data_IF_512450409476
#
_entry.id   IF_512450409476
#
_cell.length_a   1.000
_cell.length_b   1.000
_cell.length_c   1.000
_cell.angle_alpha   90.00
_cell.angle_beta   90.00
_cell.angle_gamma   90.00
#
_symmetry.space_group_name_H-M   'P 1'
#
loop_
_entity.id
_entity.type
_entity.pdbx_description
1 polymer ?
#
# COMPACT_ATOMS: atom_id res chain seq x y z
N UNK A 1 24.03 5.46 12.99
CA UNK A 1 24.31 7.15 14.04
C UNK A 1 23.54 6.89 15.73
N UNK A 2 23.56 7.20 16.63
CA UNK A 2 22.49 7.65 17.16
C UNK A 2 21.44 8.44 16.76
N UNK A 3 19.92 7.98 16.82
CA UNK A 3 18.96 8.63 16.05
C UNK A 3 17.86 8.81 17.76
N UNK A 4 17.86 9.98 18.31
CA UNK A 4 16.73 10.32 19.09
C UNK A 4 15.77 10.84 18.13
N UNK A 5 14.54 9.69 17.85
CA UNK A 5 13.48 10.02 17.15
C UNK A 5 12.31 10.13 18.36
N UNK A 6 11.30 11.94 17.96
CA UNK A 6 10.17 12.26 18.60
C UNK A 6 9.13 11.13 18.62
N UNK A 7 7.88 11.82 18.54
CA UNK A 7 6.87 10.59 18.24
C UNK A 7 6.66 10.71 16.41
N UNK A 8 6.84 10.00 16.06
CA UNK A 8 6.31 9.13 14.71
C UNK A 8 5.14 8.81 14.57
N UNK A 9 4.18 9.21 13.71
CA UNK A 9 3.14 8.54 13.59
C UNK A 9 2.62 8.41 12.08
N UNK A 10 2.16 7.03 11.77
CA UNK A 10 2.37 6.41 10.60
C UNK A 10 1.00 6.09 10.34
N UNK A 11 0.27 6.31 9.06
CA UNK A 11 -1.09 6.08 9.10
C UNK A 11 -1.55 5.16 8.25
N UNK A 12 -0.60 5.14 7.19
CA UNK A 12 -0.66 3.66 6.20
C UNK A 12 0.92 3.39 5.50
N UNK A 13 1.43 2.44 5.44
CA UNK A 13 2.06 2.09 4.40
C UNK A 13 1.34 1.29 3.60
N UNK A 14 1.58 1.84 2.18
CA UNK A 14 1.16 0.82 1.26
C UNK A 14 2.22 -0.09 0.36
N UNK A 15 1.47 -0.69 -0.55
CA UNK A 15 2.76 -1.68 -1.24
C UNK A 15 3.63 -1.29 -1.39
N UNK A 16 4.93 -2.33 -0.96
CA UNK A 16 6.01 -2.04 -1.17
C UNK A 16 6.55 -0.36 -1.06
N UNK A 17 5.44 -0.09 0.11
CA UNK A 17 6.43 1.24 1.42
C UNK A 17 7.08 0.43 2.71
N UNK A 18 8.28 1.12 2.68
CA UNK A 18 9.32 1.04 3.85
C UNK A 18 9.43 2.03 4.52
N UNK A 19 8.80 2.35 5.82
CA UNK A 19 9.03 3.59 6.87
C UNK A 19 10.30 2.75 7.15
N UNK A 20 11.93 3.21 7.37
CA UNK A 20 13.00 3.44 8.07
C UNK A 20 12.76 4.94 8.74
N UNK A 21 14.01 4.58 10.01
CA UNK A 21 13.92 5.91 10.81
C UNK A 21 15.75 5.05 11.27
N UNK A 22 16.63 6.01 10.93
CA UNK A 22 18.36 5.46 11.01
C UNK A 22 19.00 5.13 10.17
N UNK A 23 20.07 4.38 9.84
CA UNK A 23 21.14 4.19 8.70
C UNK A 23 20.21 3.29 8.34
N UNK A 24 19.92 3.26 6.88
CA UNK A 24 20.01 1.75 5.54
C UNK A 24 20.77 1.67 5.11
N UNK A 25 21.44 0.12 4.98
CA UNK A 25 22.24 -0.22 3.74
C UNK A 25 21.59 -0.46 2.28
N UNK A 26 20.63 -0.71 2.68
CA UNK A 26 20.08 -1.21 1.12
C UNK A 26 18.18 -1.40 1.40
N UNK A 27 17.47 -0.32 0.90
CA UNK A 27 16.17 -1.38 0.92
C UNK A 27 15.36 -1.58 -0.47
N UNK A 28 15.05 -3.16 -1.06
CA UNK A 28 14.77 -3.01 -2.35
C UNK A 28 13.46 -3.79 -2.20
N UNK A 29 12.06 -3.04 -1.88
CA UNK A 29 11.01 -3.41 -1.75
C UNK A 29 10.52 -3.71 -3.20
N UNK A 30 9.96 -5.02 -3.53
CA UNK A 30 9.02 -5.28 -4.67
C UNK A 30 7.65 -5.87 -4.37
N UNK A 31 7.08 -5.20 -5.08
CA UNK A 31 5.47 -4.85 -5.09
C UNK A 31 4.46 -5.26 -6.25
N UNK A 32 3.87 -5.99 -6.17
CA UNK A 32 3.03 -6.02 -7.30
C UNK A 32 1.74 -6.26 -6.72
N UNK A 33 0.43 -5.47 -7.00
CA UNK A 33 -0.74 -5.35 -6.35
C UNK A 33 -1.69 -5.04 -7.62
N UNK A 34 -2.62 -6.57 -7.83
CA UNK A 34 -3.62 -6.08 -8.82
C UNK A 34 -5.05 -5.51 -7.56
N UNK A 35 -5.71 -4.26 -7.54
CA UNK A 35 -6.45 -4.41 -6.87
C UNK A 35 -7.99 -3.11 -7.39
N UNK A 36 -8.68 -3.95 -6.76
CA UNK A 36 -10.10 -3.51 -6.79
C UNK A 36 -10.69 -2.40 -5.84
N UNK A 37 -11.39 -2.12 -5.91
CA UNK A 37 -12.15 -1.26 -4.80
C UNK A 37 -13.03 -0.25 -4.86
N UNK A 38 -14.10 -1.10 -4.29
CA UNK A 38 -15.58 -0.65 -3.75
C UNK A 38 -15.71 0.81 -3.10
N UNK A 39 -17.18 1.36 -3.18
CA UNK A 39 -17.33 2.78 -2.04
C UNK A 39 -16.51 2.79 -1.17
N UNK A 40 -16.30 3.34 -0.30
CA UNK A 40 -15.36 3.65 1.07
C UNK A 40 -13.55 2.88 1.51
N UNK A 41 -13.26 2.36 0.07
CA UNK A 41 -12.00 1.89 0.22
C UNK A 41 -10.71 2.54 0.27
N UNK A 42 -9.64 2.09 0.96
CA UNK A 42 -8.65 2.83 1.15
C UNK A 42 -8.60 4.08 2.14
N UNK A 43 -9.72 4.13 2.68
CA UNK A 43 -9.43 5.38 3.71
C UNK A 43 -8.76 5.02 4.75
N UNK A 44 -8.25 5.69 4.92
CA UNK A 44 -6.91 5.82 6.25
C UNK A 44 -6.92 7.54 6.99
N UNK A 45 -6.60 6.98 8.52
CA UNK A 45 -6.58 8.31 8.82
C UNK A 45 -7.82 8.60 10.42
N UNK A 46 -8.07 9.69 10.88
CA UNK A 46 -8.70 9.67 12.38
C UNK A 46 -9.96 10.81 12.05
N UNK A 47 -10.83 10.68 12.29
CA UNK A 47 -12.44 11.53 12.67
C UNK A 47 -13.18 11.12 10.86
N UNK A 48 -12.77 10.03 10.52
CA UNK A 48 -13.62 9.70 9.21
C UNK A 48 -14.82 8.92 9.39
N UNK A 49 -15.74 9.72 8.64
CA UNK A 49 -17.33 9.49 8.40
C UNK A 49 -17.23 9.24 7.09
N UNK A 50 -17.94 7.80 6.48
CA UNK A 50 -18.09 7.54 5.15
C UNK A 50 -19.29 7.06 4.66
N UNK A 51 -19.99 7.42 3.95
CA UNK A 51 -21.59 7.16 3.55
C UNK A 51 -21.42 6.51 2.25
N UNK A 52 -21.61 5.76 2.10
CA UNK A 52 -21.73 5.09 0.80
C UNK A 52 -22.98 4.11 0.81
N UNK A 53 -23.70 4.67 -0.43
CA UNK A 53 -25.14 4.40 -1.29
C UNK A 53 -25.46 3.29 -1.56
N UNK A 54 -24.29 2.96 -2.81
CA UNK A 54 -24.32 1.89 -3.63
C UNK A 54 -23.13 1.67 -4.37
N UNK A 55 -22.28 0.73 -4.20
CA UNK A 55 -21.29 0.30 -5.01
C UNK A 55 -21.53 -1.52 -5.78
N UNK A 56 -20.47 -0.82 -6.93
CA UNK A 56 -20.33 -2.14 -8.03
C UNK A 56 -18.98 -1.88 -8.74
N UNK A 57 -18.39 -2.81 -7.76
CA UNK A 57 -16.62 -3.21 -8.60
C UNK A 57 -16.65 -4.60 -9.05
N UNK A 58 -16.77 -4.28 -10.71
CA UNK A 58 -17.06 -4.76 -11.85
C UNK A 58 -15.41 -5.14 -12.62
N UNK A 59 -14.99 -6.40 -12.19
CA UNK A 59 -13.52 -5.96 -12.77
C UNK A 59 -13.35 -7.84 -13.63
N UNK A 60 -13.35 -7.19 -15.10
CA UNK A 60 -13.32 -8.73 -15.87
C UNK A 60 -11.30 -8.35 -15.90
N UNK A 61 -10.86 -9.69 -15.97
CA UNK A 61 -9.48 -10.12 -16.14
C UNK A 61 -9.12 -11.46 -17.07
N UNK A 62 -9.12 -11.09 -18.11
CA UNK A 62 -9.17 -11.76 -19.52
C UNK A 62 -7.70 -12.57 -19.97
N UNK A 63 -6.44 -12.10 -19.05
CA UNK A 63 -5.27 -12.57 -19.27
C UNK A 63 -5.32 -13.88 -18.55
N UNK A 64 -3.99 -14.51 -18.45
CA UNK A 64 -3.78 -15.90 -17.66
C UNK A 64 -2.01 -15.44 -17.00
N UNK A 65 -1.95 -13.99 -17.37
CA UNK A 65 -0.45 -13.73 -16.32
C UNK A 65 -0.85 -12.26 -16.28
N UNK A 66 -0.89 -11.82 -14.98
CA UNK A 66 -1.04 -10.52 -14.32
C UNK A 66 0.21 -9.87 -14.35
N UNK A 67 1.05 -10.26 -13.53
CA UNK A 67 2.22 -9.84 -13.70
C UNK A 67 3.19 -10.89 -13.11
N UNK A 68 4.32 -11.39 -13.95
CA UNK A 68 5.25 -12.33 -14.44
C UNK A 68 6.52 -11.53 -13.78
N UNK A 69 6.85 -11.64 -12.64
CA UNK A 69 8.02 -11.64 -11.55
C UNK A 69 9.07 -12.14 -12.01
N UNK A 70 9.93 -12.37 -13.37
CA UNK A 70 10.71 -12.91 -13.55
C UNK A 70 12.03 -12.29 -13.60
N UNK A 71 12.89 -12.69 -12.55
CA UNK A 71 14.52 -12.27 -12.66
C UNK A 71 14.33 -10.60 -11.57
N UNK A 72 13.49 -10.52 -10.73
CA UNK A 72 14.22 -9.32 -9.33
C UNK A 72 14.90 -9.77 -8.63
N UNK A 73 15.98 -9.25 -8.68
CA UNK A 73 16.95 -9.17 -7.27
C UNK A 73 17.11 -7.96 -6.11
#
# INVERSE_FOLDING_TARGET
MPAIVGIAQVINVGSSGVFHIGDVFNISPISTAKTFAGAGSFITGRGISVYNESSLTYTVDDDAVDQGINFNL
#
